data_IF_595567899368
#
_entry.id   IF_595567899368
#
_cell.length_a   1.000
_cell.length_b   1.000
_cell.length_c   1.000
_cell.angle_alpha   90.00
_cell.angle_beta   90.00
_cell.angle_gamma   90.00
#
_symmetry.space_group_name_H-M   'P 1'
#
loop_
_entity.id
_entity.type
_entity.pdbx_description
1 polymer ?
#
# COMPACT_ATOMS: atom_id res chain seq x y z
N UNK A 1 65.82 -12.51 -47.68
CA UNK A 1 66.21 -13.47 -46.53
C UNK A 1 64.95 -13.86 -46.08
N UNK A 2 64.61 -14.84 -45.95
CA UNK A 2 63.44 -15.56 -45.24
C UNK A 2 62.25 -14.57 -44.87
N UNK A 3 60.86 -14.84 -45.07
CA UNK A 3 60.08 -15.93 -44.98
C UNK A 3 59.27 -16.52 -43.55
N UNK A 4 58.57 -16.22 -43.43
CA UNK A 4 57.75 -16.99 -42.63
C UNK A 4 56.45 -16.35 -41.18
N UNK A 5 55.43 -16.33 -41.94
CA UNK A 5 54.00 -16.37 -41.02
C UNK A 5 53.80 -17.65 -40.18
N UNK A 6 53.34 -17.84 -38.96
CA UNK A 6 52.88 -18.98 -38.75
C UNK A 6 51.40 -18.39 -37.83
N UNK A 7 50.25 -18.93 -38.60
CA UNK A 7 49.03 -18.80 -37.23
C UNK A 7 49.08 -20.45 -36.32
N UNK A 8 48.55 -19.93 -35.39
CA UNK A 8 48.06 -21.78 -34.47
C UNK A 8 48.39 -21.10 -33.10
N UNK A 9 47.30 -21.66 -31.85
CA UNK A 9 45.67 -22.59 -32.19
C UNK A 9 45.21 -23.02 -30.79
N UNK A 10 44.07 -22.53 -30.67
CA UNK A 10 43.32 -23.71 -30.31
C UNK A 10 44.09 -24.71 -28.93
N UNK A 11 43.53 -24.21 -27.89
CA UNK A 11 43.21 -25.44 -26.81
C UNK A 11 42.09 -25.19 -25.63
N UNK A 12 41.07 -26.34 -26.23
CA UNK A 12 40.53 -26.41 -24.67
C UNK A 12 40.73 -27.53 -24.27
N UNK A 13 41.18 -27.05 -22.93
CA UNK A 13 41.01 -28.25 -21.70
C UNK A 13 41.17 -27.59 -20.59
N UNK A 14 40.24 -27.71 -19.35
CA UNK A 14 39.89 -28.86 -18.86
C UNK A 14 38.54 -29.04 -18.39
N UNK A 15 37.81 -29.75 -18.28
CA UNK A 15 36.38 -30.31 -18.00
C UNK A 15 37.03 -31.02 -16.75
N UNK A 16 35.73 -30.60 -15.15
CA UNK A 16 35.52 -31.55 -14.27
C UNK A 16 36.66 -31.48 -13.70
N UNK A 17 36.23 -30.72 -12.26
CA UNK A 17 36.27 -30.94 -10.98
C UNK A 17 36.48 -30.12 -10.21
N UNK A 18 34.91 -29.94 -9.02
CA UNK A 18 34.23 -30.67 -7.89
C UNK A 18 33.22 -30.13 -7.78
N UNK A 19 32.23 -30.78 -7.47
CA UNK A 19 30.88 -30.18 -6.85
C UNK A 19 31.16 -30.99 -5.02
N UNK A 20 31.64 -30.34 -4.49
CA UNK A 20 32.38 -30.35 -2.96
C UNK A 20 30.63 -30.08 -2.43
N UNK A 21 29.85 -31.58 -2.25
CA UNK A 21 28.92 -31.99 -1.45
C UNK A 21 29.35 -31.72 -0.42
N UNK A 22 28.46 -30.65 0.50
CA UNK A 22 28.74 -30.13 2.26
C UNK A 22 27.90 -31.35 2.85
N UNK A 23 28.02 -31.46 3.53
CA UNK A 23 26.97 -32.70 4.16
C UNK A 23 26.73 -32.32 5.76
N UNK A 24 26.55 -31.23 5.63
CA UNK A 24 25.74 -30.66 6.86
C UNK A 24 24.06 -30.10 6.52
N UNK A 25 23.50 -31.07 6.10
CA UNK A 25 21.83 -31.44 6.40
C UNK A 25 21.63 -32.21 7.63
N UNK A 26 22.76 -31.12 8.78
CA UNK A 26 21.42 -31.93 9.79
C UNK A 26 20.42 -31.79 9.73
N UNK A 27 19.32 -32.44 9.60
CA UNK A 27 18.03 -32.39 9.78
C UNK A 27 17.65 -32.27 11.07
N UNK A 28 17.64 -31.00 11.44
CA UNK A 28 16.66 -30.40 12.45
C UNK A 28 15.67 -30.40 12.58
N UNK A 29 15.38 -31.63 12.83
CA UNK A 29 14.42 -32.31 13.15
C UNK A 29 13.07 -30.90 14.51
N UNK A 30 13.60 -30.14 13.78
CA UNK A 30 12.58 -29.15 14.86
C UNK A 30 11.40 -29.69 15.56
N UNK A 31 11.10 -29.75 16.80
CA UNK A 31 9.90 -29.86 17.76
C UNK A 31 8.97 -29.52 17.70
N UNK A 32 7.49 -30.49 17.33
CA UNK A 32 6.47 -29.90 17.01
C UNK A 32 6.22 -28.40 17.33
N UNK A 33 6.84 -27.94 18.45
CA UNK A 33 6.23 -26.87 18.95
C UNK A 33 7.08 -25.72 18.31
N UNK A 34 8.10 -25.66 17.71
CA UNK A 34 8.94 -24.70 16.82
C UNK A 34 8.47 -24.69 15.24
N UNK A 35 7.29 -25.66 14.96
CA UNK A 35 6.55 -25.96 13.65
C UNK A 35 5.11 -24.91 13.95
N UNK A 36 4.97 -23.94 15.35
CA UNK A 36 4.13 -23.62 15.23
C UNK A 36 4.68 -21.68 14.81
N UNK A 37 4.13 -21.92 13.03
CA UNK A 37 4.05 -21.11 12.38
C UNK A 37 4.12 -19.80 13.03
N UNK A 38 4.67 -18.74 12.76
CA UNK A 38 4.55 -17.58 13.23
C UNK A 38 3.41 -16.92 12.58
N UNK A 39 2.39 -17.21 13.71
CA UNK A 39 1.05 -16.35 12.99
C UNK A 39 1.21 -14.99 11.81
N UNK A 40 1.04 -15.05 10.96
CA UNK A 40 1.24 -13.94 10.17
C UNK A 40 0.90 -12.65 10.77
N UNK A 41 1.73 -12.05 11.34
CA UNK A 41 1.67 -10.55 11.77
C UNK A 41 0.79 -9.81 11.30
N UNK A 42 -0.56 -9.81 11.21
CA UNK A 42 -1.32 -8.10 10.80
C UNK A 42 -0.64 -6.75 11.00
N UNK A 43 0.52 -6.89 10.28
CA UNK A 43 1.01 -5.56 10.52
C UNK A 43 0.27 -4.58 10.10
N UNK A 44 0.68 -3.21 10.66
CA UNK A 44 -0.28 -2.23 9.71
C UNK A 44 0.21 -1.44 8.99
N UNK A 45 -0.23 -0.79 7.96
CA UNK A 45 -0.41 -0.66 6.33
C UNK A 45 0.05 1.11 6.53
N UNK A 46 1.09 1.68 5.55
CA UNK A 46 1.21 2.88 5.65
C UNK A 46 0.92 2.87 4.03
N UNK A 47 0.01 3.55 3.84
CA UNK A 47 -0.49 3.87 2.05
C UNK A 47 -0.06 5.33 1.66
N UNK A 48 1.00 5.14 0.50
CA UNK A 48 1.29 6.44 0.54
C UNK A 48 1.04 6.65 -1.06
N UNK A 49 0.09 7.82 -1.28
CA UNK A 49 -0.81 8.03 -2.84
C UNK A 49 -0.13 9.29 -2.96
N UNK A 50 0.51 9.44 -4.70
CA UNK A 50 0.93 10.21 -5.20
C UNK A 50 -0.23 10.62 -6.04
N UNK A 51 -0.66 11.88 -5.96
CA UNK A 51 -2.13 12.43 -6.84
C UNK A 51 -1.93 14.13 -7.16
N UNK A 52 -2.98 14.03 -8.26
CA UNK A 52 -3.08 15.60 -8.54
C UNK A 52 -3.83 16.34 -7.47
N UNK A 53 -3.86 17.69 -7.47
CA UNK A 53 -4.60 18.51 -6.94
C UNK A 53 -5.70 18.16 -7.14
N UNK A 54 -6.50 17.96 -8.31
CA UNK A 54 -7.52 17.83 -8.68
C UNK A 54 -8.14 16.60 -9.75
N UNK A 55 -8.75 15.89 -9.61
CA UNK A 55 -10.18 15.52 -8.40
C UNK A 55 -9.77 15.28 -6.66
N UNK A 56 -10.23 15.63 -6.03
CA UNK A 56 -9.68 14.68 -4.62
C UNK A 56 -9.82 12.89 -4.71
N UNK A 57 -8.86 12.55 -3.42
CA UNK A 57 -9.38 11.30 -3.85
C UNK A 57 -10.34 10.71 -2.84
N UNK A 58 -10.96 9.90 -3.30
CA UNK A 58 -12.01 8.65 -2.97
C UNK A 58 -11.36 7.19 -2.83
N UNK A 59 -11.22 6.91 -1.27
CA UNK A 59 -11.22 7.59 0.24
C UNK A 59 -10.47 8.45 0.33
N UNK A 60 -10.78 9.68 1.07
CA UNK A 60 -9.85 10.73 1.46
C UNK A 60 -8.68 10.23 2.53
N UNK A 61 -7.43 10.67 2.15
CA UNK A 61 -6.34 9.65 2.64
C UNK A 61 -6.37 11.19 4.09
N UNK A 62 -5.93 10.21 4.90
CA UNK A 62 -5.57 10.55 6.50
C UNK A 62 -4.94 11.82 6.66
N UNK A 63 -3.82 12.11 5.80
CA UNK A 63 -2.43 13.15 5.87
C UNK A 63 -2.51 13.74 4.58
N UNK A 64 -2.33 14.99 4.29
CA UNK A 64 -1.89 15.68 2.88
C UNK A 64 -1.36 16.51 2.81
N UNK A 65 -0.64 16.35 2.04
CA UNK A 65 0.64 17.34 1.82
C UNK A 65 0.87 17.91 0.54
N UNK A 66 1.04 19.05 0.19
CA UNK A 66 0.96 20.16 -1.36
C UNK A 66 2.28 19.97 -1.33
N UNK A 67 3.04 19.58 -2.06
CA UNK A 67 4.29 19.71 -2.95
C UNK A 67 4.80 20.67 -3.86
N UNK A 68 3.51 21.53 -4.38
CA UNK A 68 3.64 22.66 -5.24
C UNK A 68 4.46 23.49 -5.32
N UNK A 69 4.93 23.65 -3.98
CA UNK A 69 6.04 24.97 -3.41
C UNK A 69 7.47 24.37 -3.63
N UNK A 70 7.64 23.48 -4.14
CA UNK A 70 8.57 22.91 -4.35
C UNK A 70 9.21 23.45 -6.06
N UNK A 71 10.11 23.47 -6.31
CA UNK A 71 10.85 23.89 -7.61
C UNK A 71 10.28 22.63 -8.77
N UNK A 72 10.15 23.62 -9.95
CA UNK A 72 9.51 22.82 -10.86
C UNK A 72 10.70 22.35 -12.07
N UNK A 73 10.35 20.61 -12.40
CA UNK A 73 11.62 20.34 -12.89
C UNK A 73 11.23 21.34 -14.18
N UNK A 74 13.06 21.03 -15.41
CA UNK A 74 12.79 21.64 -16.61
C UNK A 74 12.03 21.13 -17.42
N UNK A 75 10.90 22.11 -18.56
CA UNK A 75 10.27 21.17 -19.10
C UNK A 75 10.56 20.12 -20.36
N UNK A 76 12.08 19.79 -20.79
CA UNK A 76 12.29 18.87 -21.40
C UNK A 76 12.66 17.71 -20.52
N UNK A 77 12.83 17.88 -18.99
CA UNK A 77 12.43 16.85 -18.13
C UNK A 77 10.91 16.27 -17.87
N UNK A 78 10.22 17.43 -17.90
CA UNK A 78 9.07 17.17 -16.93
C UNK A 78 8.18 16.63 -18.53
N UNK A 79 8.75 16.24 -19.87
CA UNK A 79 8.05 15.82 -20.89
C UNK A 79 8.35 14.60 -21.81
N UNK A 80 9.29 13.97 -20.90
CA UNK A 80 9.57 12.67 -21.17
C UNK A 80 9.41 11.84 -19.82
N UNK A 81 9.78 12.05 -18.77
CA UNK A 81 10.21 11.71 -17.58
C UNK A 81 9.09 11.71 -16.82
N UNK A 82 9.04 11.34 -16.20
CA UNK A 82 7.59 11.24 -14.80
C UNK A 82 8.38 11.13 -13.49
N UNK A 83 8.07 10.75 -12.37
CA UNK A 83 8.38 10.70 -10.44
C UNK A 83 9.09 9.37 -10.24
N UNK A 84 8.70 8.54 -10.96
CA UNK A 84 9.71 7.05 -10.83
C UNK A 84 10.66 6.98 -11.44
N UNK A 85 11.21 7.86 -12.37
CA UNK A 85 12.17 7.86 -13.37
C UNK A 85 13.44 8.52 -12.53
N UNK A 86 14.81 7.75 -12.59
CA UNK A 86 15.75 7.90 -11.83
C UNK A 86 16.39 9.13 -12.15
N UNK A 87 16.66 9.73 -13.15
CA UNK A 87 16.92 11.34 -13.65
C UNK A 87 16.12 12.26 -13.27
N UNK A 88 14.93 12.17 -12.96
CA UNK A 88 13.87 13.08 -12.52
C UNK A 88 14.51 13.31 -10.95
N UNK A 89 14.18 12.35 -10.00
CA UNK A 89 14.48 12.13 -8.45
C UNK A 89 15.95 13.05 -8.51
N UNK A 90 17.02 12.50 -9.23
CA UNK A 90 18.38 12.70 -8.58
C UNK A 90 18.19 14.54 -9.11
N UNK A 91 16.93 15.12 -10.13
CA UNK A 91 17.15 16.53 -10.30
C UNK A 91 16.39 17.46 -8.74
N UNK A 92 15.33 16.57 -8.37
CA UNK A 92 14.28 16.89 -7.20
C UNK A 92 15.26 16.45 -6.14
N UNK A 93 16.19 15.84 -6.00
CA UNK A 93 17.66 15.84 -4.99
C UNK A 93 18.63 16.77 -5.04
N UNK A 94 18.72 17.04 -5.63
CA UNK A 94 19.65 18.40 -5.81
C UNK A 94 19.09 19.46 -5.18
N UNK A 95 17.79 19.86 -5.24
CA UNK A 95 17.38 20.77 -4.53
C UNK A 95 17.22 20.55 -2.95
N UNK A 96 18.03 21.11 -2.05
CA UNK A 96 17.80 21.23 -0.41
C UNK A 96 16.38 21.39 0.35
N UNK A 97 15.29 22.10 -0.63
CA UNK A 97 14.06 22.74 -0.01
C UNK A 97 13.31 21.35 -0.64
N UNK A 98 13.61 20.31 -1.44
CA UNK A 98 13.37 19.15 -1.47
C UNK A 98 13.49 17.74 -0.24
N UNK A 99 14.68 17.96 0.23
CA UNK A 99 15.33 16.90 1.28
C UNK A 99 14.46 17.64 2.59
N UNK A 100 14.66 18.97 2.68
CA UNK A 100 13.84 19.60 3.95
C UNK A 100 12.08 19.21 3.98
N UNK A 101 11.38 19.36 2.70
CA UNK A 101 10.11 18.97 2.84
C UNK A 101 9.89 17.49 3.05
N UNK A 102 10.92 16.64 2.37
CA UNK A 102 10.74 15.05 2.65
C UNK A 102 10.74 14.90 3.94
N UNK A 103 12.08 15.37 4.40
CA UNK A 103 12.23 15.16 6.33
C UNK A 103 10.85 15.51 7.01
N UNK A 104 10.74 17.09 6.88
CA UNK A 104 9.29 17.70 7.56
C UNK A 104 7.79 16.49 7.06
N UNK A 105 7.69 16.01 5.81
CA UNK A 105 6.75 15.30 5.82
C UNK A 105 6.60 13.71 6.44
N UNK A 106 8.36 13.14 6.58
CA UNK A 106 7.97 11.98 7.16
C UNK A 106 8.20 12.46 8.62
N UNK A 107 8.15 13.39 9.37
CA UNK A 107 8.34 13.40 10.98
C UNK A 107 7.08 13.42 11.02
N UNK A 108 5.85 14.52 10.26
CA UNK A 108 4.27 14.63 10.33
C UNK A 108 3.67 12.72 10.57
N UNK A 109 4.58 12.31 9.28
CA UNK A 109 3.77 10.69 9.40
C UNK A 109 4.26 9.44 10.84
N UNK A 110 5.26 9.63 10.98
CA UNK A 110 6.09 9.19 12.28
C UNK A 110 5.13 9.22 13.63
N UNK A 111 5.03 10.73 13.55
CA UNK A 111 3.98 11.21 14.75
C UNK A 111 2.57 10.97 14.49
N UNK A 112 1.90 10.19 13.35
CA UNK A 112 0.51 9.84 13.01
C UNK A 112 0.94 8.32 13.14
N UNK A 113 1.67 8.16 12.92
CA UNK A 113 2.11 6.39 13.27
C UNK A 113 1.75 6.38 14.47
N UNK A 114 2.77 6.61 15.21
CA UNK A 114 2.86 6.48 16.78
C UNK A 114 1.89 6.66 17.74
N UNK A 115 0.87 7.46 17.45
CA UNK A 115 -0.57 7.70 17.77
C UNK A 115 -1.49 6.64 17.50
N UNK A 116 -1.73 6.24 16.68
CA UNK A 116 -2.14 4.95 15.59
C UNK A 116 -1.34 3.82 16.27
N UNK A 117 -1.05 3.55 16.84
CA UNK A 117 -0.08 2.25 17.20
C UNK A 117 -0.50 2.48 18.62
N UNK A 118 -0.01 3.53 19.51
CA UNK A 118 -0.93 3.70 21.28
C UNK A 118 -1.86 3.77 21.56
N UNK A 119 -3.02 3.97 19.88
CA UNK A 119 -4.43 3.83 20.31
C UNK A 119 -4.79 1.89 20.42
N UNK A 120 -4.10 1.56 19.25
CA UNK A 120 -4.41 -0.05 19.09
C UNK A 120 -3.52 -0.54 19.92
N UNK A 121 -2.76 -0.30 20.62
CA UNK A 121 -1.91 -1.37 22.01
C UNK A 121 -2.79 -1.04 22.60
N UNK A 122 -3.43 -0.19 23.36
CA UNK A 122 -4.62 0.01 24.38
C UNK A 122 -5.88 -0.45 24.24
N UNK A 123 -6.44 -0.43 22.97
CA UNK A 123 -7.29 -1.31 22.56
C UNK A 123 -7.39 -2.52 23.31
N UNK A 124 -5.74 -3.57 22.37
CA UNK A 124 -6.07 -4.46 22.21
C UNK A 124 -5.81 -5.37 24.29
N UNK A 125 -5.02 -4.19 24.93
CA UNK A 125 -4.89 -4.58 26.12
C UNK A 125 -6.92 -4.71 27.05
N UNK A 126 -7.23 -3.75 26.20
CA UNK A 126 -8.56 -4.28 26.68
C UNK A 126 -9.81 -4.83 26.30
N UNK A 127 -9.39 -5.28 25.35
CA UNK A 127 -9.86 -5.89 25.14
C UNK A 127 -9.59 -7.72 25.45
N UNK A 128 -8.61 -7.91 25.68
CA UNK A 128 -7.59 -8.96 26.45
C UNK A 128 -8.36 -8.66 27.95
N UNK A 129 -8.91 -7.52 28.26
CA UNK A 129 -8.85 -8.03 30.24
C UNK A 129 -10.60 -8.45 29.90
N UNK A 130 -11.41 -7.59 29.28
CA UNK A 130 -12.51 -8.05 28.49
C UNK A 130 -12.98 -9.69 28.62
N UNK A 131 -12.07 -10.31 27.61
CA UNK A 131 -12.25 -11.83 27.50
C UNK A 131 -11.36 -12.63 28.55
N UNK A 132 -10.85 -12.24 29.77
CA UNK A 132 -10.39 -12.61 30.68
C UNK A 132 -11.69 -12.54 31.55
N UNK A 133 -12.45 -11.11 31.76
CA UNK A 133 -13.63 -11.40 32.58
C UNK A 133 -14.87 -12.14 32.19
N UNK A 134 -14.92 -12.42 31.11
CA UNK A 134 -16.04 -13.24 30.09
C UNK A 134 -16.06 -15.03 30.49
N UNK A 135 -14.36 -15.29 30.30
CA UNK A 135 -13.78 -16.41 30.66
C UNK A 135 -14.45 -16.62 32.46
N UNK A 136 -14.36 -15.75 33.11
CA UNK A 136 -14.48 -15.85 34.77
C UNK A 136 -16.15 -16.10 34.64
N UNK A 137 -16.53 -14.74 34.23
CA UNK A 137 -18.21 -14.85 34.54
C UNK A 137 -18.56 -16.54 33.66
N UNK A 138 -18.35 -17.23 32.95
CA UNK A 138 -19.02 -18.18 31.85
C UNK A 138 -18.68 -19.79 32.97
N UNK A 139 -17.16 -19.66 33.57
CA UNK A 139 -16.63 -20.51 34.80
C UNK A 139 -17.80 -20.51 36.11
N UNK A 140 -17.80 -19.09 36.43
CA UNK A 140 -18.88 -18.99 37.54
C UNK A 140 -19.81 -19.63 37.51
N UNK A 141 -21.07 -18.81 36.17
CA UNK A 141 -22.13 -19.49 35.81
C UNK A 141 -21.98 -21.18 35.79
N UNK A 142 -21.24 -21.51 35.17
CA UNK A 142 -21.13 -23.26 35.05
C UNK A 142 -21.31 -23.81 36.23
N UNK A 143 -20.40 -23.50 37.28
CA UNK A 143 -20.49 -23.73 38.53
C UNK A 143 -21.69 -23.36 39.21
N UNK A 144 -22.53 -22.51 39.36
CA UNK A 144 -23.85 -22.32 39.68
C UNK A 144 -25.11 -23.32 38.89
N UNK A 145 -24.84 -23.64 37.80
CA UNK A 145 -25.73 -24.60 37.14
C UNK A 145 -25.07 -25.71 37.37
N UNK A 146 -24.22 -26.18 37.97
CA UNK A 146 -24.21 -27.68 38.34
C UNK A 146 -24.75 -27.87 39.69
N UNK A 147 -24.38 -26.85 40.62
CA UNK A 147 -24.75 -27.07 42.21
C UNK A 147 -26.15 -26.88 42.13
N UNK A 148 -27.23 -26.03 41.56
CA UNK A 148 -28.43 -26.46 40.95
C UNK A 148 -29.02 -27.57 40.62
N UNK A 149 -28.25 -28.00 39.27
CA UNK A 149 -28.59 -29.33 38.65
C UNK A 149 -28.55 -30.64 39.58
N UNK A 150 -26.86 -30.52 40.70
CA UNK A 150 -27.34 -31.60 42.16
C UNK A 150 -28.29 -31.39 42.77
N UNK A 151 -28.52 -30.28 43.54
CA UNK A 151 -29.94 -29.78 44.49
C UNK A 151 -31.07 -30.80 43.94
N UNK A 152 -31.77 -30.05 42.21
CA UNK A 152 -32.91 -30.69 42.01
C UNK A 152 -32.62 -32.29 41.56
N UNK A 153 -31.52 -32.86 41.26
CA UNK A 153 -31.16 -34.22 41.30
C UNK A 153 -31.41 -35.04 42.75
N UNK A 154 -31.35 -34.01 44.16
CA UNK A 154 -31.48 -34.55 44.85
C UNK A 154 -33.37 -34.46 45.69
N UNK A 155 -33.48 -33.40 44.90
CA UNK A 155 -35.62 -33.06 45.10
C UNK A 155 -36.32 -34.10 43.94
N UNK A 156 -35.47 -34.59 43.17
CA UNK A 156 -36.88 -34.96 42.06
C UNK A 156 -36.42 -36.56 42.07
N UNK A 157 -36.44 -37.45 43.40
CA UNK A 157 -36.72 -38.62 43.45
C UNK A 157 -38.37 -39.22 43.23
N UNK A 158 -38.81 -38.04 43.05
CA UNK A 158 -40.38 -38.37 42.85
C UNK A 158 -41.15 -37.44 41.96
N UNK A 159 -41.65 -38.51 40.65
CA UNK A 159 -42.39 -38.39 39.81
C UNK A 159 -42.15 -37.97 38.24
N UNK A 160 -43.01 -38.35 37.55
CA UNK A 160 -42.43 -38.23 36.19
C UNK A 160 -43.42 -37.35 35.46
N UNK A 161 -42.73 -37.16 34.07
CA UNK A 161 -43.30 -36.49 32.67
C UNK A 161 -43.30 -34.78 32.32
N UNK A 162 -43.30 -34.49 31.09
CA UNK A 162 -43.34 -33.77 30.50
C UNK A 162 -42.50 -32.31 29.78
N UNK A 163 -42.13 -32.99 28.52
CA UNK A 163 -42.59 -32.16 26.96
C UNK A 163 -41.01 -30.74 26.70
N UNK A 164 -40.28 -31.36 25.49
CA UNK A 164 -39.38 -30.78 24.85
C UNK A 164 -40.56 -29.01 24.14
N UNK A 165 -39.43 -27.76 24.69
CA UNK A 165 -39.84 -26.35 23.86
C UNK A 165 -38.64 -26.12 23.33
N UNK A 166 -39.33 -25.70 22.11
CA UNK A 166 -37.74 -25.11 20.81
C UNK A 166 -38.13 -23.80 21.05
N UNK A 167 -36.95 -23.08 20.97
CA UNK A 167 -36.94 -21.80 20.82
C UNK A 167 -35.94 -21.30 19.38
N UNK A 168 -36.39 -19.97 19.09
CA UNK A 168 -36.15 -19.93 17.38
C UNK A 168 -34.72 -19.21 17.06
N UNK A 169 -34.25 -19.72 15.95
CA UNK A 169 -33.42 -18.62 15.23
C UNK A 169 -34.08 -17.69 14.71
N UNK A 170 -33.19 -16.83 14.81
CA UNK A 170 -32.84 -15.80 13.18
C UNK A 170 -32.30 -14.42 14.04
N UNK A 171 -31.19 -14.08 14.26
CA UNK A 171 -30.12 -12.85 14.68
C UNK A 171 -29.62 -12.57 13.16
N UNK A 172 -29.76 -11.42 12.62
CA UNK A 172 -29.39 -10.53 11.37
C UNK A 172 -28.16 -10.56 11.18
N UNK A 173 -27.37 -11.12 10.35
CA UNK A 173 -26.35 -10.90 9.61
C UNK A 173 -26.10 -9.31 9.30
N UNK A 174 -25.87 -9.14 9.77
CA UNK A 174 -25.68 -7.27 9.53
C UNK A 174 -24.14 -7.00 8.79
N UNK A 175 -24.08 -7.07 7.64
CA UNK A 175 -22.40 -6.92 6.74
C UNK A 175 -22.32 -5.98 7.01
N UNK A 176 -21.64 -5.12 8.02
CA UNK A 176 -20.85 -3.95 7.51
C UNK A 176 -19.13 -4.13 7.42
N UNK A 177 -19.62 -4.43 6.31
CA UNK A 177 -18.53 -4.67 5.60
C UNK A 177 -17.49 -2.80 4.77
N UNK A 178 -17.40 -1.91 5.58
CA UNK A 178 -16.58 -1.22 5.60
C UNK A 178 -16.04 -0.31 6.62
N UNK A 179 -16.06 -1.08 7.65
CA UNK A 179 -14.99 0.04 8.76
C UNK A 179 -13.96 -0.81 9.65
N UNK A 180 -13.87 -2.18 9.25
CA UNK A 180 -12.55 -3.23 9.92
C UNK A 180 -11.51 -2.87 9.21
N UNK A 181 -10.82 -2.03 8.14
CA UNK A 181 -10.13 -1.76 7.30
C UNK A 181 -9.28 -1.02 7.90
N UNK A 182 -10.12 0.41 8.66
CA UNK A 182 -8.69 1.65 8.98
C UNK A 182 -8.10 1.40 10.08
N UNK A 183 -8.26 0.73 11.11
CA UNK A 183 -8.13 1.19 12.19
C UNK A 183 -6.27 0.33 12.19
N UNK A 184 -6.00 -0.42 11.03
CA UNK A 184 -4.45 -1.04 10.67
C UNK A 184 -3.98 0.07 9.27
N UNK A 185 -4.59 0.61 8.95
CA UNK A 185 -4.49 1.86 7.65
C UNK A 185 -3.76 2.99 7.32
N UNK A 186 -2.95 3.47 7.25
CA UNK A 186 -2.59 4.96 7.13
C UNK A 186 -2.50 5.75 5.70
N UNK A 187 -3.37 6.28 5.43
CA UNK A 187 -3.11 6.62 3.96
C UNK A 187 -3.09 8.10 3.83
N UNK A 188 -1.96 8.11 3.35
CA UNK A 188 -1.23 9.56 3.07
C UNK A 188 -1.14 10.41 1.87
N UNK A 189 -2.12 11.03 1.52
CA UNK A 189 -1.72 11.70 -0.11
C UNK A 189 -0.42 12.90 -0.38
N UNK A 190 0.16 12.78 -0.99
CA UNK A 190 1.18 14.01 -1.69
C UNK A 190 0.44 14.48 -2.90
N UNK A 191 0.68 15.32 -2.99
CA UNK A 191 0.21 16.07 -4.14
C UNK A 191 0.84 17.11 -5.19
N UNK A 192 0.61 17.18 -6.08
CA UNK A 192 1.52 18.32 -6.89
C UNK A 192 -0.11 18.69 -7.89
N UNK A 193 0.52 19.81 -9.01
CA UNK A 193 -0.23 20.19 -9.98
C UNK A 193 -1.12 19.02 -10.45
N UNK A 194 -0.44 18.28 -11.32
CA UNK A 194 -0.89 17.24 -12.09
C UNK A 194 -0.86 15.98 -11.53
N UNK A 195 0.12 15.09 -10.42
CA UNK A 195 0.41 14.27 -9.89
C UNK A 195 1.27 12.98 -10.64
N UNK A 196 2.46 13.97 -11.77
CA UNK A 196 2.91 13.29 -12.22
C UNK A 196 4.83 13.06 -11.74
N UNK A 197 5.11 14.31 -11.32
CA UNK A 197 6.41 14.60 -11.13
C UNK A 197 6.93 14.68 -9.59
N UNK A 198 6.52 15.98 -9.27
CA UNK A 198 6.89 16.24 -7.75
C UNK A 198 6.27 15.34 -7.16
N UNK A 199 5.34 14.97 -7.00
CA UNK A 199 4.41 14.23 -5.93
C UNK A 199 5.03 13.03 -5.83
N UNK A 200 5.17 12.26 -7.27
CA UNK A 200 5.54 11.06 -7.46
C UNK A 200 7.32 10.98 -7.38
N UNK A 201 8.19 11.71 -7.20
CA UNK A 201 9.42 11.59 -6.80
C UNK A 201 9.27 11.58 -4.64
N UNK A 202 8.41 12.68 -4.72
CA UNK A 202 8.64 12.60 -3.13
C UNK A 202 7.94 11.28 -2.59
N UNK A 203 6.52 10.87 -2.82
CA UNK A 203 6.14 9.71 -2.05
C UNK A 203 7.54 8.55 -2.80
N UNK A 204 8.10 8.37 -4.09
CA UNK A 204 9.03 6.96 -4.15
C UNK A 204 10.43 7.65 -3.10
N UNK A 205 10.56 8.53 -2.86
CA UNK A 205 12.00 8.80 -1.70
C UNK A 205 11.14 8.62 -0.64
N UNK A 206 9.96 8.84 -0.12
CA UNK A 206 9.81 8.33 1.09
C UNK A 206 9.73 6.70 1.67
N UNK A 207 9.14 5.89 0.38
CA UNK A 207 8.70 5.05 0.27
C UNK A 207 10.49 4.08 0.30
N UNK A 208 11.13 4.44 -0.09
CA UNK A 208 12.73 3.91 0.03
C UNK A 208 13.50 4.07 1.67
N UNK A 209 12.72 5.15 2.34
CA UNK A 209 12.49 5.18 3.84
C UNK A 209 12.58 4.00 4.96
N UNK A 210 13.17 3.60 5.89
CA UNK A 210 12.77 2.88 6.81
C UNK A 210 11.82 3.34 7.87
N UNK A 211 10.42 2.39 8.01
CA UNK A 211 9.71 2.81 8.63
C UNK A 211 9.16 1.25 9.25
N UNK A 212 9.88 1.34 10.41
CA UNK A 212 9.75 0.03 11.69
C UNK A 212 8.17 -0.44 12.15
N UNK A 213 7.31 -1.60 11.58
CA UNK A 213 7.28 -1.65 12.26
C UNK A 213 5.15 -2.20 11.28
N UNK A 214 5.62 -1.37 10.47
CA UNK A 214 5.17 -1.29 9.10
C UNK A 214 4.90 -1.65 7.66
N UNK A 215 4.06 -2.12 6.80
CA UNK A 215 4.05 -2.42 5.74
C UNK A 215 4.09 -1.21 4.92
N UNK A 216 4.70 -0.79 3.93
CA UNK A 216 4.68 0.18 3.21
C UNK A 216 4.11 -0.34 1.75
N UNK A 217 2.90 0.45 1.29
CA UNK A 217 2.12 0.47 -0.03
C UNK A 217 2.35 1.86 -0.68
N UNK A 218 2.47 1.33 -1.89
CA UNK A 218 2.81 2.78 -3.11
C UNK A 218 1.45 2.63 -3.92
N UNK A 219 1.28 4.05 -3.57
CA UNK A 219 -0.13 4.23 -5.29
C UNK A 219 -0.19 4.89 -5.78
N UNK A 220 -0.12 5.49 -7.31
CA UNK A 220 0.15 6.63 -7.98
C UNK A 220 -0.88 7.17 -9.10
N UNK A 221 -1.82 7.48 -8.76
CA UNK A 221 -2.97 7.78 -9.24
C UNK A 221 -3.21 8.23 -10.75
N UNK A 222 -2.28 9.03 -10.88
CA UNK A 222 -2.10 9.90 -11.89
C UNK A 222 -0.98 9.73 -13.02
N UNK A 223 -0.50 7.92 -13.07
CA UNK A 223 0.87 7.60 -13.76
C UNK A 223 0.20 7.26 -15.10
N UNK A 224 -0.95 6.15 -15.01
CA UNK A 224 -1.46 5.78 -16.30
C UNK A 224 -2.21 6.32 -17.01
N UNK A 225 -2.44 7.95 -16.80
CA UNK A 225 -3.52 8.73 -17.62
C UNK A 225 -2.92 9.08 -18.81
N UNK A 226 -3.03 8.23 -19.99
CA UNK A 226 -2.27 9.05 -21.54
C UNK A 226 -2.44 10.30 -21.27
N UNK A 227 -1.20 11.18 -22.01
CA UNK A 227 -1.39 12.40 -22.05
C UNK A 227 -2.95 12.89 -23.25
N UNK A 228 -3.89 13.15 -23.17
CA UNK A 228 -4.84 13.31 -24.06
C UNK A 228 -5.42 12.64 -25.23
N UNK A 229 -6.48 11.48 -24.48
CA UNK A 229 -7.83 10.84 -25.15
C UNK A 229 -8.39 11.65 -24.74
N UNK A 230 -8.50 12.97 -24.27
CA UNK A 230 -9.51 13.83 -25.04
C UNK A 230 -9.24 13.52 -26.35
N UNK A 231 -10.31 12.79 -27.35
CA UNK A 231 -11.01 13.24 -28.60
C UNK A 231 -11.63 14.17 -28.39
N UNK A 232 -11.20 15.58 -28.79
CA UNK A 232 -12.45 16.79 -29.04
C UNK A 232 -13.48 16.09 -29.93
N UNK A 233 -14.87 15.72 -29.51
CA UNK A 233 -15.88 15.42 -30.30
C UNK A 233 -15.85 16.71 -31.51
N UNK A 234 -16.00 16.53 -32.88
CA UNK A 234 -16.50 17.56 -33.74
C UNK A 234 -15.73 18.50 -33.81
N UNK A 235 -14.66 18.78 -34.33
CA UNK A 235 -13.88 19.76 -35.35
C UNK A 235 -13.90 19.86 -36.65
N UNK A 236 -15.10 19.07 -37.27
CA UNK A 236 -14.80 19.17 -38.96
C UNK A 236 -15.73 20.32 -38.94
N UNK A 237 -15.56 21.01 -39.90
CA UNK A 237 -16.09 21.93 -41.32
C UNK A 237 -16.33 23.09 -40.76
N UNK A 238 -14.94 23.61 -40.56
CA UNK A 238 -15.03 25.17 -41.32
C UNK A 238 -14.36 25.26 -42.23
N UNK A 239 -14.31 24.97 -43.59
CA UNK A 239 -13.85 25.29 -44.83
C UNK A 239 -14.76 26.54 -45.26
N UNK A 240 -14.19 27.49 -44.57
CA UNK A 240 -14.39 29.00 -45.17
C UNK A 240 -13.70 29.28 -46.31
N UNK A 241 -14.15 28.94 -47.30
CA UNK A 241 -13.99 29.14 -48.53
C UNK A 241 -14.64 30.79 -48.40
N UNK A 242 -13.04 31.53 -48.57
CA UNK A 242 -12.89 33.17 -48.24
C UNK A 242 -12.36 33.44 -49.50
N UNK A 243 -12.65 33.16 -50.77
CA UNK A 243 -12.13 34.11 -52.06
C UNK A 243 -11.70 35.73 -51.95
N UNK A 244 -10.36 35.54 -51.93
CA UNK A 244 -9.87 37.40 -51.72
C UNK A 244 -9.50 37.55 -53.59
N UNK A 245 -10.63 37.92 -53.90
CA UNK A 245 -10.52 38.14 -55.20
C UNK A 245 -8.56 39.48 -55.53
N UNK A 246 -8.19 39.07 -56.31
CA UNK A 246 -7.08 39.53 -56.69
C UNK A 246 -7.55 41.10 -57.43
N UNK A 247 -7.47 42.54 -56.93
CA UNK A 247 -7.58 43.61 -57.82
C UNK A 247 -6.48 43.61 -58.96
N UNK A 248 -6.29 43.32 -60.30
CA UNK A 248 -5.76 43.67 -61.12
C UNK A 248 -5.85 44.97 -61.36
N UNK A 249 -5.46 46.20 -61.15
CA UNK A 249 -5.29 47.33 -61.68
C UNK A 249 -4.23 48.03 -62.40
N UNK A 250 -3.86 47.34 -63.53
CA UNK A 250 -2.46 48.33 -64.49
C UNK A 250 -3.09 49.35 -65.30
N UNK A 251 -2.60 50.20 -65.66
CA UNK A 251 -3.20 51.28 -66.51
C UNK A 251 -3.58 52.83 -65.84
N UNK A 252 -3.08 53.93 -66.23
CA UNK A 252 -2.58 54.89 -67.30
C UNK A 252 -2.46 55.72 -66.25
N UNK A 253 -1.50 56.88 -67.19
CA UNK A 253 -0.85 58.31 -66.76
C UNK A 253 0.07 58.70 -66.11
#
# INVERSE_FOLDING_TARGET
MSSLGVATSRAQKYLESSTSSSPIEENLNLPAYAQNVLEDVDLPVLVLISHGHAPPLNPHPQLRFDVRSLANPPKHIRDNLNGTSWRLQEWMLSDPKFGERRDAIRKEIEKEMNRMTAENDKEDALKLGQYTDKIRQDVDWGLEKKQREKYAKELASEDQSGEEESIPQDVDTYSEATDQDNYSTLRVGIFCAIGRHRSVAMVEELAKMSWPGWQIKVEHRDLNKKRGSRKKPGGKDSRGTRGGGIPSYLEGD
#
